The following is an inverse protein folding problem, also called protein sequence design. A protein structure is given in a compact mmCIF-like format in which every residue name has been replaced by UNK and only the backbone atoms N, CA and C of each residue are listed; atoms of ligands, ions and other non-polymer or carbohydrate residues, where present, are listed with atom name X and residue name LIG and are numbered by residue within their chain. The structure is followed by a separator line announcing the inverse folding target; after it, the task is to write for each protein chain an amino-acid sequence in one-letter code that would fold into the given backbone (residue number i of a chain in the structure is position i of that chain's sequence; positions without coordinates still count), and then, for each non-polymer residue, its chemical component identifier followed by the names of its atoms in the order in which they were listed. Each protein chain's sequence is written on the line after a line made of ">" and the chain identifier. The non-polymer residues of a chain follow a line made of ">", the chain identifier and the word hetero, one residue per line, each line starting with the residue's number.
data_IF_773143807637
#
_entry.id   IF_773143807637
#
_cell.length_a   1.000
_cell.length_b   1.000
_cell.length_c   1.000
_cell.angle_alpha   90.00
_cell.angle_beta   90.00
_cell.angle_gamma   90.00
#
_symmetry.space_group_name_H-M   'P 1'
#
loop_
_entity.id
_entity.type
_entity.pdbx_description
1 polymer ?
#
# COMPACT_ATOMS: atom_id res chain seq x y z
N UNK A 1 25.40 2.01 -15.70
CA UNK A 1 24.53 0.32 -16.14
C UNK A 1 23.29 0.38 -16.12
N UNK A 2 22.40 0.39 -17.16
CA UNK A 2 20.67 0.61 -17.02
C UNK A 2 20.33 -1.41 -16.09
N UNK A 3 20.12 -1.33 -15.02
CA UNK A 3 19.78 -3.08 -14.51
C UNK A 3 17.77 -2.98 -14.70
N UNK A 4 17.46 -4.30 -14.76
CA UNK A 4 16.82 -4.91 -15.24
C UNK A 4 16.25 -6.12 -13.75
N UNK A 5 14.94 -6.13 -13.33
CA UNK A 5 13.75 -6.80 -12.43
C UNK A 5 13.15 -7.65 -13.36
N UNK A 6 13.07 -8.76 -12.79
CA UNK A 6 11.91 -9.36 -13.27
C UNK A 6 10.75 -10.32 -12.52
N UNK A 7 9.48 -10.15 -13.01
CA UNK A 7 8.54 -10.55 -12.30
C UNK A 7 7.65 -11.77 -12.70
N UNK A 8 8.29 -13.17 -12.38
CA UNK A 8 7.09 -14.30 -11.93
C UNK A 8 6.40 -14.99 -11.03
N UNK A 9 5.33 -15.49 -11.25
CA UNK A 9 4.83 -16.85 -10.00
C UNK A 9 4.76 -16.02 -9.43
N UNK A 10 4.45 -14.22 -8.95
CA UNK A 10 4.54 -13.57 -7.68
C UNK A 10 5.85 -13.27 -6.99
N UNK A 11 6.78 -13.59 -7.70
CA UNK A 11 8.36 -13.61 -6.96
C UNK A 11 9.03 -12.40 -8.02
N UNK A 12 9.70 -11.79 -7.88
CA UNK A 12 10.74 -11.31 -8.74
C UNK A 12 11.76 -11.49 -8.25
N UNK A 13 12.86 -11.41 -9.48
CA UNK A 13 14.32 -11.30 -9.13
C UNK A 13 15.28 -10.10 -9.95
N UNK A 14 16.39 -9.94 -9.93
CA UNK A 14 17.26 -9.23 -10.12
C UNK A 14 17.94 -8.45 -9.16
N UNK A 15 19.11 -7.36 -9.38
CA UNK A 15 19.04 -6.56 -10.66
C UNK A 15 19.66 -7.62 -11.68
N UNK A 16 19.09 -7.39 -13.07
CA UNK A 16 19.69 -7.97 -14.11
C UNK A 16 20.56 -7.13 -15.17
N UNK A 17 21.53 -7.11 -15.32
CA UNK A 17 22.21 -6.33 -16.50
C UNK A 17 21.80 -7.07 -17.95
N UNK A 18 21.41 -6.23 -18.67
CA UNK A 18 20.91 -6.92 -20.51
C UNK A 18 21.25 -7.47 -20.74
N UNK A 19 22.54 -8.31 -20.48
CA UNK A 19 23.25 -9.24 -21.23
C UNK A 19 22.78 -10.32 -19.95
N UNK A 20 23.11 -10.32 -18.96
CA UNK A 20 22.40 -11.45 -18.06
C UNK A 20 20.72 -11.78 -18.59
N UNK A 21 20.15 -10.82 -18.80
CA UNK A 21 18.42 -10.98 -18.94
C UNK A 21 18.61 -11.81 -20.68
N UNK A 22 19.54 -11.44 -21.35
CA UNK A 22 19.56 -12.04 -22.68
C UNK A 22 19.77 -13.47 -22.46
N UNK A 23 20.58 -13.60 -21.69
CA UNK A 23 21.41 -15.15 -21.15
C UNK A 23 20.29 -15.66 -21.13
N UNK A 24 19.58 -15.41 -19.84
CA UNK A 24 18.85 -16.14 -19.14
C UNK A 24 17.42 -16.28 -20.07
N UNK A 25 17.17 -15.26 -20.99
CA UNK A 25 15.59 -15.55 -22.11
C UNK A 25 16.72 -16.71 -23.26
N UNK A 26 17.52 -16.95 -23.64
CA UNK A 26 18.35 -17.61 -24.06
C UNK A 26 18.31 -19.22 -23.74
N UNK A 27 18.01 -18.86 -22.49
CA UNK A 27 18.20 -20.44 -21.16
C UNK A 27 16.94 -21.11 -21.33
N UNK A 28 15.67 -20.18 -21.44
CA UNK A 28 14.26 -20.74 -21.21
C UNK A 28 14.08 -20.04 -19.90
N UNK A 29 14.70 -19.62 -18.86
CA UNK A 29 15.03 -19.04 -17.41
C UNK A 29 13.65 -18.21 -17.42
N UNK A 30 13.42 -17.23 -18.73
CA UNK A 30 13.12 -16.03 -18.21
C UNK A 30 12.22 -15.91 -19.56
N UNK A 31 11.01 -15.89 -19.76
CA UNK A 31 9.59 -15.53 -20.36
C UNK A 31 9.72 -14.34 -20.79
N UNK A 32 9.89 -13.63 -22.82
CA UNK A 32 9.11 -12.01 -22.98
C UNK A 32 7.84 -11.77 -22.93
N UNK A 33 7.28 -12.79 -22.02
CA UNK A 33 5.63 -12.97 -21.72
C UNK A 33 5.91 -12.39 -19.64
N UNK A 34 6.98 -12.15 -19.62
CA UNK A 34 7.41 -11.89 -18.08
C UNK A 34 7.39 -10.53 -18.22
N UNK A 35 6.92 -9.95 -16.60
CA UNK A 35 7.51 -8.26 -16.93
C UNK A 35 8.60 -8.31 -16.25
N UNK A 36 9.36 -7.03 -17.11
CA UNK A 36 10.11 -6.69 -16.92
C UNK A 36 10.07 -5.01 -15.70
N UNK A 37 10.82 -4.78 -15.23
CA UNK A 37 11.05 -2.83 -14.91
C UNK A 37 12.67 -2.51 -15.16
N UNK A 38 12.28 -1.13 -15.03
CA UNK A 38 14.14 -0.65 -15.06
C UNK A 38 13.70 0.86 -14.96
N UNK A 39 15.39 1.40 -14.27
CA UNK A 39 15.10 2.66 -13.70
C UNK A 39 14.24 3.70 -14.56
N UNK A 40 13.36 4.37 -14.33
CA UNK A 40 12.70 5.37 -15.00
C UNK A 40 10.92 5.14 -15.28
N UNK A 41 10.70 3.38 -15.50
CA UNK A 41 9.76 3.26 -16.02
C UNK A 41 8.73 3.11 -14.63
N UNK A 42 7.26 3.87 -15.05
CA UNK A 42 5.70 3.82 -13.99
C UNK A 42 5.20 2.55 -13.40
N UNK A 43 5.43 1.66 -14.50
CA UNK A 43 4.94 0.09 -14.23
C UNK A 43 5.79 -1.05 -14.83
N UNK A 44 5.43 -2.07 -14.33
CA UNK A 44 5.70 -3.21 -15.22
C UNK A 44 5.56 -3.32 -16.71
N UNK A 45 6.60 -3.28 -17.00
CA UNK A 45 6.21 -3.29 -18.53
C UNK A 45 6.96 -4.69 -19.15
N UNK A 46 5.79 -5.16 -19.92
CA UNK A 46 6.60 -6.36 -20.88
C UNK A 46 7.58 -6.61 -21.56
N UNK A 47 8.49 -7.34 -20.94
CA UNK A 47 10.13 -7.74 -21.27
C UNK A 47 10.47 -7.67 -23.22
N UNK A 48 9.16 -8.08 -23.39
CA UNK A 48 9.10 -8.48 -25.37
C UNK A 48 9.22 -6.52 -25.71
N UNK A 49 8.39 -5.89 -24.64
CA UNK A 49 8.44 -4.08 -25.18
C UNK A 49 9.92 -3.39 -24.53
N UNK A 50 10.27 -4.09 -23.33
CA UNK A 50 11.99 -3.51 -23.06
C UNK A 50 13.11 -3.94 -23.71
N UNK A 51 12.94 -5.01 -24.32
CA UNK A 51 13.57 -5.42 -25.13
C UNK A 51 13.47 -6.11 -26.48
N UNK A 52 12.98 -5.03 -27.33
CA UNK A 52 12.24 -5.37 -28.69
C UNK A 52 13.28 -6.22 -29.40
N UNK A 53 14.67 -5.94 -29.76
CA UNK A 53 15.69 -6.41 -30.44
C UNK A 53 16.46 -7.94 -29.92
N UNK A 54 15.39 -8.36 -29.12
CA UNK A 54 16.14 -9.89 -28.85
C UNK A 54 15.05 -10.89 -29.91
N UNK A 55 15.75 -11.45 -31.27
CA UNK A 55 15.29 -12.37 -31.71
C UNK A 55 15.26 -13.81 -31.33
N UNK A 56 14.07 -14.24 -32.48
CA UNK A 56 13.44 -15.85 -31.85
C UNK A 56 14.02 -17.15 -31.91
N UNK A 57 13.79 -17.56 -31.25
CA UNK A 57 13.61 -19.15 -31.60
C UNK A 57 12.53 -19.85 -30.31
N UNK A 58 11.40 -20.45 -31.10
CA UNK A 58 10.53 -21.69 -30.68
C UNK A 58 10.08 -22.08 -29.65
N UNK A 59 8.54 -21.60 -29.25
CA UNK A 59 7.70 -22.81 -29.00
C UNK A 59 6.81 -22.85 -27.68
N UNK A 60 5.46 -22.47 -27.60
CA UNK A 60 4.22 -22.91 -26.60
C UNK A 60 4.29 -22.57 -25.28
N UNK A 61 3.34 -22.53 -24.59
CA UNK A 61 2.25 -22.94 -25.20
C UNK A 61 0.80 -21.47 -24.50
N UNK A 62 -0.02 -21.47 -25.06
CA UNK A 62 -1.24 -20.57 -24.42
C UNK A 62 -1.57 -21.12 -22.97
N UNK A 63 -1.48 -19.99 -22.37
CA UNK A 63 -2.61 -20.12 -20.69
C UNK A 63 -2.77 -18.84 -20.22
N UNK A 64 -3.77 -18.03 -20.61
CA UNK A 64 -4.21 -16.76 -20.20
C UNK A 64 -4.35 -17.24 -18.61
N UNK A 65 -3.43 -17.36 -17.03
CA UNK A 65 -3.68 -17.44 -16.04
C UNK A 65 -3.66 -15.73 -15.76
N UNK A 66 -4.99 -15.59 -15.41
CA UNK A 66 -5.03 -14.59 -14.82
C UNK A 66 -4.70 -14.31 -13.18
N UNK A 67 -3.13 -13.87 -13.13
CA UNK A 67 -2.58 -13.52 -12.05
C UNK A 67 -2.85 -12.65 -11.27
N UNK A 68 -3.15 -12.61 -10.46
CA UNK A 68 -3.26 -11.22 -9.39
C UNK A 68 -2.35 -11.01 -8.99
N UNK A 69 -1.60 -9.61 -9.76
CA UNK A 69 -0.42 -9.07 -8.95
C UNK A 69 0.50 -9.23 -8.08
N UNK A 70 1.36 -9.94 -7.91
CA UNK A 70 2.14 -9.61 -6.53
C UNK A 70 3.12 -8.61 -6.34
N UNK A 71 3.20 -7.55 -5.44
CA UNK A 71 3.38 -6.81 -5.67
C UNK A 71 5.07 -6.64 -5.38
N UNK A 72 6.29 -6.10 -6.12
CA UNK A 72 7.57 -6.43 -5.51
C UNK A 72 7.75 -5.62 -4.25
N UNK A 73 8.87 -5.67 -3.71
CA UNK A 73 9.16 -5.35 -2.18
C UNK A 73 9.75 -4.36 -2.69
N UNK A 74 9.50 -2.81 -2.14
CA UNK A 74 9.82 -1.58 -2.62
C UNK A 74 9.32 -0.90 -3.52
N UNK A 75 8.00 -1.72 -4.28
CA UNK A 75 7.17 -0.78 -5.43
C UNK A 75 5.91 -0.44 -4.17
N UNK A 76 5.61 0.57 -4.10
CA UNK A 76 4.28 0.95 -3.83
C UNK A 76 3.91 1.45 -5.32
N UNK A 77 2.86 0.69 -5.51
CA UNK A 77 2.01 1.37 -7.10
C UNK A 77 2.14 3.17 -6.34
N UNK A 78 2.03 3.60 -7.95
CA UNK A 78 1.26 5.43 -7.83
C UNK A 78 0.40 5.44 -7.48
N UNK A 79 -0.25 5.10 -5.97
CA UNK A 79 -1.70 4.77 -5.65
C UNK A 79 -1.86 6.10 -5.87
N UNK A 80 -3.40 6.22 -6.76
CA UNK A 80 -3.87 7.29 -6.95
C UNK A 80 -4.32 8.39 -5.90
N UNK A 81 -3.03 9.46 -5.74
CA UNK A 81 -3.66 10.30 -4.33
C UNK A 81 -5.40 10.94 -4.27
N UNK A 82 -5.92 10.71 -3.38
CA UNK A 82 -7.01 11.16 -2.80
C UNK A 82 -6.82 12.75 -2.87
N UNK A 83 -5.91 13.64 -2.63
CA UNK A 83 -6.19 14.75 -2.53
C UNK A 83 -4.51 14.95 -2.79
N UNK A 84 -3.98 16.01 -3.23
CA UNK A 84 -2.35 16.70 -3.35
C UNK A 84 -2.53 18.22 -2.90
N UNK A 85 -2.14 18.68 -2.30
CA UNK A 85 -2.08 20.34 -1.56
C UNK A 85 -1.00 20.73 -1.72
N UNK A 86 -0.76 21.98 -2.36
CA UNK A 86 0.57 22.82 -2.34
C UNK A 86 0.65 24.00 -1.57
N UNK A 87 1.83 23.94 -0.39
CA UNK A 87 2.02 24.76 0.44
C UNK A 87 3.45 25.42 0.35
N UNK A 88 3.57 26.26 1.35
CA UNK A 88 4.62 27.38 0.70
C UNK A 88 6.10 27.14 1.16
N UNK A 89 6.14 25.84 2.15
CA UNK A 89 7.19 24.60 2.44
C UNK A 89 7.48 23.34 1.72
N UNK A 90 6.00 22.70 0.90
CA UNK A 90 5.88 21.41 0.52
C UNK A 90 4.63 20.97 0.07
N UNK A 91 4.47 19.76 -0.15
CA UNK A 91 3.46 19.17 -0.83
C UNK A 91 2.65 18.22 -0.03
N UNK A 92 1.50 17.87 0.82
CA UNK A 92 0.79 17.09 1.63
C UNK A 92 0.11 16.03 0.19
N UNK A 93 0.09 15.57 0.43
CA UNK A 93 -0.52 14.29 -0.47
C UNK A 93 -1.31 13.07 -0.10
N UNK A 94 -2.14 12.76 -0.09
CA UNK A 94 -3.18 11.72 0.65
C UNK A 94 -3.53 10.95 0.02
N UNK A 95 -3.15 9.42 0.51
CA UNK A 95 -4.08 8.50 0.08
C UNK A 95 -4.59 7.32 0.62
N UNK A 96 -5.01 5.97 0.43
CA UNK A 96 -6.07 5.62 0.98
C UNK A 96 -5.33 4.81 2.52
N UNK A 97 -4.24 4.60 2.57
CA UNK A 97 -3.48 3.94 3.74
C UNK A 97 -2.07 4.82 3.85
N UNK A 98 -2.14 5.58 3.26
CA UNK A 98 -0.96 6.39 3.49
C UNK A 98 -1.26 8.28 3.51
N UNK A 99 -0.28 8.93 4.11
CA UNK A 99 0.09 10.14 3.67
C UNK A 99 1.67 10.36 3.41
N UNK A 100 1.44 11.60 2.12
CA UNK A 100 3.13 11.85 2.15
C UNK A 100 3.28 13.17 1.96
N UNK A 101 4.78 13.67 2.61
CA UNK A 101 4.50 14.79 3.04
C UNK A 101 6.15 15.51 2.32
N UNK A 102 6.46 16.14 1.88
CA UNK A 102 7.36 16.14 0.13
C UNK A 102 7.67 17.90 0.94
N UNK A 103 9.31 18.00 1.50
CA UNK A 103 9.93 19.72 1.27
C UNK A 103 10.04 20.03 0.07
N UNK A 104 9.78 21.24 0.14
CA UNK A 104 10.10 22.10 -1.67
C UNK A 104 11.38 22.04 -1.61
N UNK A 105 12.06 21.03 -2.50
CA UNK A 105 13.57 21.25 -2.70
C UNK A 105 14.65 22.09 -2.39
N UNK A 106 14.05 23.47 -3.02
CA UNK A 106 14.86 25.04 -2.85
C UNK A 106 14.69 25.16 -1.70
N UNK A 107 13.79 25.03 -0.67
CA UNK A 107 13.63 26.12 0.42
C UNK A 107 13.73 24.94 1.67
N UNK A 108 13.24 23.06 1.36
CA UNK A 108 13.91 22.48 2.27
C UNK A 108 14.90 22.29 2.73
N UNK A 109 15.76 22.28 1.34
CA UNK A 109 17.52 21.63 1.68
C UNK A 109 18.36 23.21 2.51
N UNK A 110 17.76 24.20 2.52
CA UNK A 110 18.35 25.60 3.54
C UNK A 110 17.50 25.57 4.88
N UNK A 111 16.51 24.93 5.08
CA UNK A 111 16.05 25.57 5.97
C UNK A 111 15.27 24.26 6.95
N UNK A 112 15.17 23.47 6.75
CA UNK A 112 14.70 21.95 7.31
C UNK A 112 16.67 20.80 7.28
N UNK A 113 17.53 20.90 6.61
CA UNK A 113 18.49 20.22 5.74
C UNK A 113 18.33 18.75 5.40
N UNK A 114 16.62 18.92 4.95
CA UNK A 114 16.30 17.22 4.79
C UNK A 114 16.06 17.49 2.94
N UNK A 115 16.38 16.44 2.24
CA UNK A 115 16.32 16.16 0.90
C UNK A 115 14.99 14.89 0.54
N UNK A 116 14.03 15.62 0.12
CA UNK A 116 13.02 13.98 0.06
C UNK A 116 11.54 14.21 0.97
N UNK A 117 10.81 12.90 0.48
CA UNK A 117 9.29 12.84 0.66
C UNK A 117 9.67 11.57 1.88
N UNK A 118 8.61 12.38 3.15
CA UNK A 118 8.29 11.96 4.09
C UNK A 118 7.13 10.76 3.89
N UNK A 119 6.70 9.77 3.90
CA UNK A 119 5.67 8.43 3.63
C UNK A 119 5.54 8.08 5.12
N UNK A 120 4.27 8.34 5.96
CA UNK A 120 3.46 7.97 6.66
C UNK A 120 2.58 7.12 6.65
N UNK A 121 2.48 5.86 6.78
CA UNK A 121 0.82 5.11 7.21
C UNK A 121 0.21 5.58 7.89
N UNK A 122 -1.38 5.29 7.16
CA UNK A 122 -2.39 5.99 8.42
C UNK A 122 -2.76 5.22 9.51
N UNK A 123 -2.10 4.22 9.41
CA UNK A 123 -2.76 3.02 10.58
C UNK A 123 -1.35 3.45 11.72
N UNK A 124 -0.27 4.02 11.66
CA UNK A 124 0.87 5.15 12.38
C UNK A 124 0.75 6.54 13.21
N UNK A 125 -0.79 6.83 11.74
CA UNK A 125 -0.63 8.20 12.97
C UNK A 125 -1.45 8.19 14.27
N UNK A 126 -1.38 8.41 15.11
CA UNK A 126 -2.20 8.52 16.84
C UNK A 126 -2.69 9.37 16.99
N UNK A 127 -2.59 11.08 16.42
CA UNK A 127 -2.96 11.85 16.42
C UNK A 127 -2.74 12.68 15.09
N UNK A 128 -3.73 13.47 15.41
CA UNK A 128 -3.58 14.56 14.51
C UNK A 128 -4.01 16.33 15.00
N UNK A 129 -2.95 17.13 14.99
CA UNK A 129 -3.19 18.49 15.11
C UNK A 129 -3.53 19.38 14.11
N UNK A 130 -4.46 20.16 14.38
CA UNK A 130 -4.92 21.40 12.98
C UNK A 130 -4.87 22.78 14.06
N UNK A 131 -4.27 23.81 12.87
CA UNK A 131 -4.70 24.62 13.37
C UNK A 131 -5.00 25.76 11.89
N UNK A 132 -6.09 26.24 12.06
CA UNK A 132 -6.49 27.12 10.38
C UNK A 132 -5.77 28.51 10.44
N UNK A 133 -5.75 28.64 8.83
CA UNK A 133 -4.62 30.01 8.62
C UNK A 133 -5.35 31.20 8.43
N UNK A 134 -4.70 32.30 9.35
CA UNK A 134 -5.69 33.52 8.82
C UNK A 134 -4.67 34.33 8.88
N UNK A 135 -4.08 35.40 9.93
CA UNK A 135 -3.39 36.39 9.76
C UNK A 135 -1.66 35.39 9.89
N UNK A 136 -1.90 34.61 10.57
CA UNK A 136 -0.34 33.16 9.94
C UNK A 136 -1.00 32.45 9.68
N UNK A 137 0.27 31.83 9.49
CA UNK A 137 -0.18 30.53 8.38
C UNK A 137 -0.59 29.46 9.17
N UNK A 138 -0.94 28.43 8.56
CA UNK A 138 -2.35 27.40 9.57
C UNK A 138 -1.31 25.99 9.31
N UNK A 139 -1.46 24.89 9.94
CA UNK A 139 -0.76 23.86 9.54
C UNK A 139 -1.65 22.83 10.24
N UNK A 140 -1.19 21.57 9.66
CA UNK A 140 -1.50 20.31 10.28
C UNK A 140 -0.18 19.30 10.66
N UNK A 141 -0.33 18.92 12.07
CA UNK A 141 0.71 18.00 11.86
C UNK A 141 -0.03 16.29 12.57
N UNK A 142 1.11 15.32 12.32
CA UNK A 142 1.14 13.86 12.45
C UNK A 142 1.46 13.25 13.75
N UNK A 143 1.08 13.19 14.52
CA UNK A 143 1.60 12.78 15.68
C UNK A 143 2.05 11.03 15.61
N UNK A 144 3.49 10.62 15.46
CA UNK A 144 4.04 9.16 15.10
C UNK A 144 4.72 8.40 16.70
N UNK A 145 4.07 7.50 17.22
CA UNK A 145 4.39 7.05 18.83
C UNK A 145 5.96 6.36 18.18
N UNK A 146 6.91 7.06 19.34
CA UNK A 146 8.30 6.59 18.83
C UNK A 146 8.92 6.92 17.95
N UNK A 147 8.44 8.41 17.37
CA UNK A 147 9.00 9.40 16.53
C UNK A 147 9.56 10.34 17.61
N UNK A 148 11.11 11.07 16.88
CA UNK A 148 11.43 12.26 17.90
C UNK A 148 10.65 13.40 17.74
N UNK A 149 9.85 13.85 18.40
CA UNK A 149 8.48 14.93 17.97
C UNK A 149 9.27 16.39 18.48
N UNK A 150 9.47 17.45 17.63
CA UNK A 150 9.67 18.27 18.32
C UNK A 150 8.94 18.99 18.78
N UNK A 151 8.32 18.68 20.57
CA UNK A 151 7.79 19.31 22.19
C UNK A 151 7.43 20.92 21.82
N UNK A 152 7.84 21.60 20.79
CA UNK A 152 7.60 23.00 20.91
C UNK A 152 6.77 23.91 19.44
N UNK A 153 6.33 25.30 20.34
CA UNK A 153 5.60 25.73 19.69
C UNK A 153 5.75 25.75 17.73
N UNK A 154 5.03 26.88 17.66
CA UNK A 154 5.24 27.53 16.09
C UNK A 154 6.44 27.49 15.38
N UNK A 155 7.35 27.94 16.04
CA UNK A 155 8.47 28.08 15.81
C UNK A 155 9.91 26.42 15.60
N UNK A 156 8.77 25.67 16.64
CA UNK A 156 9.18 23.84 15.74
C UNK A 156 8.82 23.32 14.97
N UNK A 157 7.95 23.79 14.39
CA UNK A 157 6.97 23.44 13.82
C UNK A 157 7.24 23.43 12.25
N UNK A 158 8.35 24.65 11.54
CA UNK A 158 8.76 24.98 10.61
C UNK A 158 10.14 23.94 10.63
N UNK A 159 10.31 23.52 11.28
CA UNK A 159 11.53 22.13 11.13
C UNK A 159 11.02 21.10 11.52
N UNK A 160 9.90 20.46 11.72
CA UNK A 160 9.17 19.33 12.03
C UNK A 160 8.82 18.85 10.94
N UNK A 161 9.23 17.64 10.75
CA UNK A 161 8.94 16.68 9.43
C UNK A 161 7.38 16.22 9.64
N UNK A 162 6.95 16.02 10.45
CA UNK A 162 5.74 15.92 10.39
C UNK A 162 4.79 16.47 10.39
N UNK A 163 4.96 18.10 9.89
CA UNK A 163 4.08 18.87 9.79
C UNK A 163 4.08 19.80 8.37
N UNK A 164 2.47 19.91 7.55
CA UNK A 164 2.13 20.23 6.49
C UNK A 164 2.36 21.90 6.94
N UNK A 165 3.09 23.07 6.46
CA UNK A 165 2.19 24.48 6.71
C UNK A 165 1.48 25.08 5.26
N UNK A 166 0.40 25.51 5.76
CA UNK A 166 -0.54 26.57 4.01
C UNK A 166 -0.85 27.35 4.60
N UNK A 167 -1.16 28.16 3.78
CA UNK A 167 -1.57 29.77 3.63
C UNK A 167 -3.46 29.58 3.56
N UNK A 168 -4.34 31.06 3.92
CA UNK A 168 -5.24 30.66 4.21
C UNK A 168 -6.41 30.38 2.63
N UNK A 169 -5.72 30.52 1.65
CA UNK A 169 -6.65 29.81 0.54
C UNK A 169 -6.76 28.27 0.61
N UNK A 170 -5.71 27.77 1.52
CA UNK A 170 -6.48 25.92 1.27
C UNK A 170 -6.40 25.89 2.61
N UNK A 171 -6.88 26.67 3.22
CA UNK A 171 -7.79 26.30 4.83
C UNK A 171 -9.09 24.78 4.50
N UNK A 172 -9.93 25.16 3.20
CA UNK A 172 -10.62 24.28 3.02
C UNK A 172 -10.30 23.18 2.45
N UNK A 173 -9.47 23.12 1.57
CA UNK A 173 -8.66 21.40 1.21
C UNK A 173 -8.07 20.59 2.38
N UNK A 174 -7.31 21.80 3.26
CA UNK A 174 -6.57 21.03 4.20
C UNK A 174 -7.86 20.33 5.36
N UNK A 175 -8.53 21.14 5.75
CA UNK A 175 -9.81 20.54 6.55
C UNK A 175 -10.80 18.82 5.82
N UNK A 176 -10.62 19.12 4.77
CA UNK A 176 -11.29 17.68 3.79
C UNK A 176 -10.43 17.21 3.99
N UNK A 177 -9.07 17.09 3.62
CA UNK A 177 -8.15 16.16 4.37
C UNK A 177 -7.76 15.63 5.37
N UNK A 178 -7.84 16.61 6.47
CA UNK A 178 -8.42 16.27 7.52
C UNK A 178 -8.99 14.93 7.94
N UNK A 179 -10.45 15.42 7.83
CA UNK A 179 -11.68 14.75 7.97
C UNK A 179 -11.47 13.28 7.51
N UNK A 180 -10.86 13.56 6.22
CA UNK A 180 -10.74 11.90 5.32
C UNK A 180 -9.48 11.32 6.52
N UNK A 181 -8.55 11.93 6.53
CA UNK A 181 -7.41 11.02 7.27
C UNK A 181 -7.93 10.16 8.83
N UNK A 182 -8.79 11.19 8.85
CA UNK A 182 -9.73 10.64 10.62
C UNK A 182 -10.43 9.87 10.72
N UNK A 183 -11.31 9.86 9.28
CA UNK A 183 -11.65 8.66 8.79
C UNK A 183 -11.72 7.34 8.27
N UNK A 184 -10.52 7.75 8.01
CA UNK A 184 -9.63 6.00 7.75
C UNK A 184 -8.78 6.03 8.68
N UNK A 185 -8.40 6.86 9.54
CA UNK A 185 -8.00 6.69 11.12
C UNK A 185 -8.87 5.48 11.79
N UNK A 186 -10.60 5.88 11.73
CA UNK A 186 -11.44 5.39 12.43
C UNK A 186 -11.89 3.77 12.02
N UNK A 187 -11.60 3.89 10.61
CA UNK A 187 -12.05 2.72 10.14
C UNK A 187 -10.89 1.53 10.26
N UNK A 188 -9.81 1.80 10.39
CA UNK A 188 -8.40 1.05 10.82
C UNK A 188 -8.81 0.34 11.91
N UNK A 189 -9.01 1.38 13.03
CA UNK A 189 -9.21 1.30 14.35
C UNK A 189 -9.86 0.47 15.12
N UNK A 190 -11.31 0.21 14.29
CA UNK A 190 -12.70 0.09 15.00
C UNK A 190 -12.38 -1.36 14.14
N UNK A 191 -12.57 -2.92 14.79
CA UNK A 191 -11.92 -4.18 14.56
C UNK A 191 -13.41 -4.06 13.31
N UNK A 192 -12.72 -4.55 12.50
CA UNK A 192 -13.54 -5.32 10.95
C UNK A 192 -14.11 -5.96 11.79
N UNK A 193 -15.49 -6.09 11.72
CA UNK A 193 -16.37 -7.26 11.94
C UNK A 193 -15.08 -8.38 11.50
N UNK A 194 -14.51 -8.67 12.04
CA UNK A 194 -14.10 -10.40 11.35
C UNK A 194 -15.44 -11.26 10.94
N UNK A 195 -15.23 -11.04 9.45
CA UNK A 195 -15.65 -12.69 8.55
C UNK A 195 -16.16 -13.86 10.13
N UNK A 196 -16.56 -13.59 10.82
CA UNK A 196 -17.52 -14.47 11.97
C UNK A 196 -18.05 -15.44 10.57
N UNK A 197 -17.64 -15.62 9.92
CA UNK A 197 -18.24 -17.17 9.30
C UNK A 197 -19.40 -17.38 10.16
N UNK A 198 -20.71 -16.66 10.31
CA UNK A 198 -21.93 -17.59 11.15
C UNK A 198 -21.68 -18.31 10.27
N UNK A 199 -21.45 -19.71 10.55
CA UNK A 199 -21.28 -21.26 10.02
C UNK A 199 -23.32 -21.31 9.07
N UNK A 200 -22.92 -21.49 8.16
CA UNK A 200 -24.36 -21.25 7.75
C UNK A 200 -25.25 -22.96 8.40
N UNK A 201 -26.39 -22.90 8.14
CA UNK A 201 -27.07 -24.42 8.91
C UNK A 201 -26.30 -25.33 8.05
N UNK A 202 -26.16 -25.21 6.72
CA UNK A 202 -25.18 -26.31 5.75
C UNK A 202 -23.99 -26.60 6.47
N UNK A 203 -23.17 -25.73 7.26
CA UNK A 203 -21.88 -25.91 7.87
C UNK A 203 -21.88 -26.33 8.88
N UNK A 204 -22.91 -26.26 10.04
CA UNK A 204 -23.19 -26.97 10.69
C UNK A 204 -23.48 -28.08 10.54
N UNK A 205 -24.41 -28.72 10.11
CA UNK A 205 -25.17 -30.16 9.71
C UNK A 205 -23.39 -30.66 8.92
N UNK A 206 -22.88 -29.84 8.19
CA UNK A 206 -21.58 -30.92 7.71
C UNK A 206 -20.60 -30.59 8.93
N UNK A 207 -20.74 -30.44 9.80
CA UNK A 207 -19.58 -30.58 10.78
C UNK A 207 -19.96 -31.92 11.85
N UNK A 208 -21.54 -31.49 12.25
CA UNK A 208 -21.82 -32.79 12.99
C UNK A 208 -22.05 -33.93 12.10
N UNK A 209 -21.82 -33.93 10.58
CA UNK A 209 -21.81 -35.11 9.72
C UNK A 209 -20.81 -35.97 10.39
N UNK A 210 -19.63 -35.34 10.11
CA UNK A 210 -18.08 -34.92 10.39
C UNK A 210 -17.32 -36.11 11.86
N UNK A 211 -17.97 -35.25 12.58
CA UNK A 211 -18.35 -35.68 14.12
C UNK A 211 -18.78 -37.27 13.92
N UNK A 212 -20.02 -37.62 13.74
CA UNK A 212 -20.36 -38.67 13.77
C UNK A 212 -19.90 -39.69 12.54
N UNK A 213 -19.26 -39.37 11.74
CA UNK A 213 -18.16 -40.57 10.84
C UNK A 213 -16.90 -40.78 11.38
N UNK A 214 -16.29 -39.50 12.27
CA UNK A 214 -14.99 -40.12 12.97
C UNK A 214 -15.43 -40.22 14.27
N UNK A 215 -16.73 -40.58 15.17
CA UNK A 215 -17.17 -41.65 15.75
C UNK A 215 -17.17 -40.72 17.29
N UNK A 216 -16.98 -39.86 16.93
CA UNK A 216 -17.16 -38.83 18.25
C UNK A 216 -18.29 -38.29 18.84
N UNK A 217 -19.31 -38.94 18.16
CA UNK A 217 -20.57 -38.68 18.17
C UNK A 217 -21.43 -39.86 18.29
N UNK A 218 -22.42 -40.42 19.00
CA UNK A 218 -23.43 -41.36 18.81
C UNK A 218 -24.39 -40.88 17.95
N UNK A 219 -24.96 -41.89 17.26
CA UNK A 219 -26.09 -41.90 16.24
C UNK A 219 -27.47 -40.99 16.79
N UNK A 220 -28.00 -41.04 18.21
CA UNK A 220 -28.97 -40.47 18.79
C UNK A 220 -27.97 -38.75 19.11
N UNK A 221 -26.37 -38.70 19.75
CA UNK A 221 -26.01 -37.05 19.94
C UNK A 221 -26.31 -36.46 18.34
N UNK A 222 -26.55 -37.40 17.55
CA UNK A 222 -25.85 -36.82 16.70
C UNK A 222 -27.54 -36.29 15.97
N UNK A 223 -28.44 -36.84 16.26
CA UNK A 223 -29.96 -36.84 15.83
C UNK A 223 -30.45 -35.60 16.51
N UNK A 224 -30.21 -35.82 17.90
CA UNK A 224 -30.65 -34.92 18.65
C UNK A 224 -29.94 -33.53 18.52
N UNK A 225 -28.92 -33.36 17.96
CA UNK A 225 -28.40 -32.19 17.90
C UNK A 225 -28.49 -31.71 16.54
N UNK A 226 -28.91 -32.27 15.37
CA UNK A 226 -29.45 -32.12 14.09
C UNK A 226 -31.19 -31.71 14.54
N UNK A 227 -31.93 -32.18 15.31
CA UNK A 227 -32.81 -31.37 15.65
C UNK A 227 -32.88 -30.22 16.49
N UNK A 228 -32.32 -30.16 17.14
CA UNK A 228 -31.82 -28.40 17.63
C UNK A 228 -31.33 -27.70 16.52
N UNK A 229 -30.71 -28.06 15.70
CA UNK A 229 -30.18 -27.16 14.43
C UNK A 229 -31.43 -26.49 13.73
N UNK A 230 -32.51 -27.61 13.28
CA UNK A 230 -33.27 -27.52 12.24
C UNK A 230 -34.56 -27.20 13.08
N UNK A 231 -35.10 -27.21 13.64
CA UNK A 231 -36.13 -27.35 14.45
C UNK A 231 -36.92 -28.83 15.25
#
# INVERSE_FOLDING_TARGET
>A
MQTFYIARNGEHTGPFTENELRAKIQAGEISKQDHGWTDGLTEWVLLSELLPDVDLAVTASKQSLNFAKPLPPGFSPKQKSVQKIIGPLGELEVFQDKITITASSLTGVLIRGLKGTKTIPIHSISAIQFKRAGAMRGYIQFTIPGGLESKGGMFDAVADENTFLFDEQNNAQVEVAKNYIESRMKEIRSPQPTNTVTPSLGDELTKLAALKNQGLLTDEEFQAAKKLLIG
#
